data_IF_783938220775
#
_entry.id   IF_783938220775
#
_cell.length_a   1.000
_cell.length_b   1.000
_cell.length_c   1.000
_cell.angle_alpha   90.00
_cell.angle_beta   90.00
_cell.angle_gamma   90.00
#
_symmetry.space_group_name_H-M   'P 1'
#
loop_
_entity.id
_entity.type
_entity.pdbx_description
1 polymer ?
#
# COMPACT_ATOMS: atom_id res chain seq x y z
N UNK A 1 54.01 -16.69 32.62
CA UNK A 1 53.57 -17.22 31.54
C UNK A 1 51.76 -17.08 31.75
N UNK A 2 51.72 -15.44 31.34
CA UNK A 2 50.18 -15.07 31.43
C UNK A 2 49.39 -15.27 29.99
N UNK A 3 47.99 -16.16 30.45
CA UNK A 3 47.33 -16.56 29.52
C UNK A 3 46.37 -15.82 28.76
N UNK A 4 46.51 -15.06 27.59
CA UNK A 4 46.33 -13.97 26.82
C UNK A 4 44.50 -14.56 26.11
N UNK A 5 44.19 -15.73 26.14
CA UNK A 5 43.07 -16.19 24.69
C UNK A 5 41.83 -15.80 25.09
N UNK A 6 41.68 -16.04 26.37
CA UNK A 6 40.18 -15.81 26.57
C UNK A 6 39.04 -14.56 26.65
N UNK A 7 40.00 -13.18 26.19
CA UNK A 7 39.53 -12.18 26.05
C UNK A 7 39.16 -11.68 24.80
N UNK A 8 39.22 -12.13 23.46
CA UNK A 8 39.30 -12.52 22.37
C UNK A 8 38.21 -12.91 22.01
N UNK A 9 37.72 -13.97 22.71
CA UNK A 9 36.53 -15.04 21.77
C UNK A 9 35.05 -14.47 22.61
N UNK A 10 34.93 -13.68 23.79
CA UNK A 10 33.96 -13.01 24.39
C UNK A 10 33.44 -11.66 23.96
N UNK A 11 34.62 -11.05 22.97
CA UNK A 11 34.64 -10.10 22.36
C UNK A 11 33.67 -10.34 20.69
N UNK A 12 34.29 -11.71 20.27
CA UNK A 12 33.90 -11.82 18.84
C UNK A 12 32.28 -12.55 19.48
N UNK A 13 32.34 -13.40 20.32
CA UNK A 13 30.62 -13.77 20.63
C UNK A 13 29.53 -13.04 20.62
N UNK A 14 30.35 -11.43 21.52
CA UNK A 14 28.82 -10.66 21.59
C UNK A 14 28.65 -9.61 20.16
N UNK A 15 30.01 -9.45 19.24
CA UNK A 15 29.62 -8.81 18.16
C UNK A 15 28.77 -9.54 17.50
N UNK A 16 29.20 -11.10 17.40
CA UNK A 16 28.08 -12.20 16.59
C UNK A 16 26.72 -11.94 16.82
N UNK A 17 26.11 -11.66 17.96
CA UNK A 17 24.78 -11.57 18.99
C UNK A 17 24.18 -10.20 18.81
N UNK A 18 24.85 -9.16 18.31
CA UNK A 18 24.10 -8.23 18.33
C UNK A 18 24.25 -7.77 16.82
N UNK A 19 24.75 -8.28 15.73
CA UNK A 19 24.65 -8.66 14.34
C UNK A 19 23.37 -9.33 14.07
N UNK A 20 22.76 -10.07 14.62
CA UNK A 20 21.51 -11.02 14.52
C UNK A 20 20.51 -10.31 15.43
N UNK A 21 20.18 -9.11 15.97
CA UNK A 21 19.36 -8.06 16.56
C UNK A 21 19.17 -6.71 15.72
N UNK A 22 20.09 -6.96 14.41
CA UNK A 22 19.32 -5.87 13.01
C UNK A 22 18.84 -6.54 12.33
N UNK A 23 18.19 -7.74 12.49
CA UNK A 23 17.96 -8.42 10.69
C UNK A 23 16.03 -8.28 10.96
N UNK A 24 15.60 -7.92 12.10
CA UNK A 24 14.15 -8.03 12.04
C UNK A 24 13.42 -6.81 12.23
N UNK A 25 13.12 -5.55 11.20
CA UNK A 25 12.01 -4.81 11.00
C UNK A 25 12.22 -5.14 9.40
N UNK A 26 11.88 -5.82 8.42
CA UNK A 26 10.88 -5.24 7.72
C UNK A 26 9.23 -5.13 8.20
N UNK A 27 8.66 -3.98 8.24
CA UNK A 27 7.35 -3.89 8.63
C UNK A 27 6.86 -4.60 7.49
N UNK A 28 5.88 -5.83 8.36
CA UNK A 28 5.25 -6.59 7.38
C UNK A 28 3.59 -5.75 7.41
N UNK A 29 3.82 -4.99 5.81
CA UNK A 29 2.91 -4.35 5.85
C UNK A 29 1.29 -5.14 5.52
N UNK A 30 1.58 -6.19 5.41
CA UNK A 30 0.69 -7.24 4.79
C UNK A 30 0.75 -8.38 5.91
N UNK A 31 -0.57 -8.82 6.52
CA UNK A 31 -1.13 -9.96 6.96
C UNK A 31 -1.72 -11.39 6.41
N UNK A 32 -1.40 -11.95 6.60
CA UNK A 32 -2.74 -13.51 6.16
C UNK A 32 -3.80 -13.06 7.59
N UNK A 33 -4.87 -12.84 7.37
CA UNK A 33 -5.71 -12.74 8.26
C UNK A 33 -7.14 -13.67 8.25
N UNK A 34 -8.09 -14.63 9.58
CA UNK A 34 -9.41 -15.09 8.99
C UNK A 34 -9.77 -14.15 8.48
N UNK A 35 -11.01 -14.47 7.13
CA UNK A 35 -12.10 -13.68 6.72
C UNK A 35 -13.10 -14.61 6.48
N UNK A 36 -13.89 -14.88 7.70
CA UNK A 36 -15.30 -15.20 7.96
C UNK A 36 -16.52 -15.30 6.84
N UNK A 37 -16.42 -13.63 5.87
CA UNK A 37 -17.28 -13.81 5.21
C UNK A 37 -17.30 -14.10 4.00
N UNK A 38 -18.26 -15.16 3.82
CA UNK A 38 -18.06 -15.30 2.45
C UNK A 38 -19.33 -15.27 0.95
N UNK A 39 -19.75 -13.90 1.77
CA UNK A 39 -20.28 -13.25 0.61
C UNK A 39 -19.17 -12.54 -0.47
N UNK A 40 -18.30 -12.37 0.15
CA UNK A 40 -16.88 -12.18 -1.14
C UNK A 40 -16.53 -13.59 -1.62
N UNK A 41 -15.96 -13.36 -2.87
CA UNK A 41 -15.64 -14.57 -3.28
C UNK A 41 -13.96 -14.26 -3.70
N UNK A 42 -13.02 -15.64 -3.90
CA UNK A 42 -11.49 -15.24 -3.62
C UNK A 42 -11.43 -14.28 -5.18
N UNK A 43 -10.05 -13.60 -5.13
CA UNK A 43 -9.85 -12.87 -6.09
C UNK A 43 -10.69 -11.29 -5.98
N UNK A 44 -11.71 -10.85 -5.25
CA UNK A 44 -12.03 -9.61 -4.84
C UNK A 44 -11.23 -8.63 -3.80
N UNK A 45 -11.42 -7.48 -3.94
CA UNK A 45 -11.05 -6.49 -3.33
C UNK A 45 -11.75 -6.31 -2.39
N UNK A 46 -12.00 -6.18 -0.81
CA UNK A 46 -12.92 -5.27 0.06
C UNK A 46 -12.06 -4.30 0.79
N UNK A 47 -12.34 -3.12 0.57
CA UNK A 47 -12.09 -1.85 1.35
C UNK A 47 -12.96 -1.20 2.47
N UNK A 48 -12.16 -1.43 3.80
CA UNK A 48 -13.20 -0.91 4.63
C UNK A 48 -12.35 0.51 5.24
N UNK A 49 -13.11 1.73 4.74
CA UNK A 49 -12.58 2.82 5.31
C UNK A 49 -12.47 3.64 6.45
N UNK A 50 -13.44 2.83 7.01
CA UNK A 50 -13.61 3.34 8.97
C UNK A 50 -12.12 2.42 9.81
N UNK A 51 -12.16 1.18 9.00
CA UNK A 51 -10.96 0.59 9.77
C UNK A 51 -9.51 1.24 8.80
N UNK A 52 -9.36 1.69 7.51
CA UNK A 52 -8.06 2.18 6.74
C UNK A 52 -6.99 0.99 6.47
N UNK A 53 -8.36 -0.31 6.05
CA UNK A 53 -7.86 -1.86 5.42
C UNK A 53 -8.22 -2.13 4.46
N UNK A 54 -7.10 -2.81 3.61
CA UNK A 54 -7.93 -3.49 2.55
C UNK A 54 -8.02 -4.42 2.46
N UNK A 55 -8.44 -5.83 2.43
CA UNK A 55 -8.61 -6.92 2.10
C UNK A 55 -8.67 -7.38 0.53
N UNK A 56 -7.30 -8.66 0.23
CA UNK A 56 -7.93 -9.31 -0.94
C UNK A 56 -8.25 -10.45 -0.63
N UNK A 57 -9.32 -11.22 -1.07
CA UNK A 57 -9.55 -12.18 -0.43
C UNK A 57 -9.20 -13.23 -1.38
N UNK A 58 -8.36 -14.11 -0.72
CA UNK A 58 -7.32 -15.03 -1.18
C UNK A 58 -7.58 -16.14 -1.24
N UNK A 59 -8.63 -16.63 -0.51
CA UNK A 59 -9.14 -18.52 -0.41
C UNK A 59 -10.65 -17.66 0.64
N UNK A 60 -11.68 -18.88 0.14
CA UNK A 60 -12.98 -18.72 1.32
C UNK A 60 -12.13 -18.88 2.54
N UNK A 61 -12.78 -17.73 3.38
CA UNK A 61 -12.46 -17.81 4.85
C UNK A 61 -11.50 -16.94 4.89
N UNK A 62 -10.40 -16.24 4.20
CA UNK A 62 -8.91 -16.08 4.49
C UNK A 62 -8.50 -14.71 3.55
N UNK A 63 -8.31 -13.82 3.96
CA UNK A 63 -7.59 -12.78 3.27
C UNK A 63 -6.87 -12.39 3.51
N UNK A 64 -5.69 -11.44 2.64
CA UNK A 64 -4.43 -10.63 2.83
C UNK A 64 -4.88 -9.03 3.29
N UNK A 65 -4.61 -8.78 4.40
CA UNK A 65 -5.13 -7.97 5.10
C UNK A 65 -4.05 -6.45 4.97
N UNK A 66 -4.41 -5.37 4.14
CA UNK A 66 -3.07 -4.16 4.08
C UNK A 66 -3.49 -3.07 4.82
N UNK A 67 -2.86 -2.26 5.28
CA UNK A 67 -2.60 -0.94 5.52
C UNK A 67 -2.79 0.27 4.27
N UNK A 68 -3.94 0.78 4.32
CA UNK A 68 -4.49 1.76 3.41
C UNK A 68 -4.73 3.38 4.20
N UNK A 69 -4.42 4.63 2.67
CA UNK A 69 -4.62 5.75 3.50
C UNK A 69 -5.84 5.81 2.90
N UNK A 70 -6.74 6.59 3.25
CA UNK A 70 -8.33 6.97 2.59
C UNK A 70 -8.36 8.40 2.18
N UNK A 71 -9.71 8.74 1.73
CA UNK A 71 -10.22 9.92 1.29
C UNK A 71 -10.22 10.67 2.79
N UNK A 72 -9.72 11.85 2.34
CA UNK A 72 -10.57 12.88 3.75
C UNK A 72 -11.69 13.15 3.64
N UNK A 73 -12.06 13.88 5.12
CA UNK A 73 -13.52 13.90 5.43
C UNK A 73 -14.11 14.73 4.07
N UNK A 74 -15.10 14.14 3.51
CA UNK A 74 -16.09 14.56 2.38
C UNK A 74 -15.18 14.14 0.81
N UNK A 75 -14.85 13.22 1.15
CA UNK A 75 -13.65 12.82 -0.40
C UNK A 75 -13.86 11.08 -0.22
N UNK A 76 -14.44 10.77 0.73
CA UNK A 76 -14.56 9.28 1.22
C UNK A 76 -16.17 8.30 0.00
N UNK A 77 -15.68 7.26 -0.63
CA UNK A 77 -17.14 7.27 -1.37
C UNK A 77 -17.37 5.75 -0.72
N UNK A 78 -17.97 4.86 -1.32
CA UNK A 78 -18.46 3.55 -0.94
C UNK A 78 -18.91 2.80 -2.17
N UNK A 79 -19.32 1.94 -2.59
CA UNK A 79 -19.86 1.30 -3.86
C UNK A 79 -19.17 0.20 -4.25
N UNK A 80 -19.72 -0.20 -5.51
CA UNK A 80 -18.86 -1.58 -6.12
C UNK A 80 -18.50 -0.69 -7.42
N UNK A 81 -16.73 -1.14 -7.69
CA UNK A 81 -16.16 -0.39 -8.67
C UNK A 81 -15.15 -1.66 -9.15
N UNK A 82 -14.79 -1.87 -10.57
CA UNK A 82 -13.91 -2.84 -11.14
C UNK A 82 -12.38 -2.73 -11.40
N UNK A 83 -11.32 -2.95 -11.32
CA UNK A 83 -10.09 -2.71 -12.09
C UNK A 83 -10.04 -2.56 -12.89
N UNK A 84 -10.17 -1.47 -14.50
CA UNK A 84 -9.75 -0.91 -15.82
C UNK A 84 -8.55 -0.69 -16.11
N UNK A 85 -7.94 -0.37 -14.95
CA UNK A 85 -6.51 -0.13 -15.58
C UNK A 85 -5.48 -0.65 -14.29
N UNK A 86 -4.52 -0.77 -15.33
CA UNK A 86 -3.08 -1.74 -14.55
C UNK A 86 -1.84 -1.17 -15.15
N UNK A 87 -0.87 -0.12 -14.17
CA UNK A 87 0.14 0.79 -14.68
C UNK A 87 0.97 1.08 -14.05
N UNK A 88 2.62 0.06 -14.75
CA UNK A 88 3.82 0.37 -13.90
C UNK A 88 4.18 1.63 -13.74
N UNK A 89 4.58 2.17 -12.61
CA UNK A 89 5.57 3.75 -12.92
C UNK A 89 5.05 4.43 -13.33
N UNK A 90 3.35 4.93 -13.06
CA UNK A 90 2.63 6.32 -13.76
C UNK A 90 2.66 7.69 -13.95
N UNK A 91 3.07 7.73 -14.79
CA UNK A 91 2.75 9.56 -14.95
C UNK A 91 1.52 10.13 -14.29
N UNK A 92 2.13 11.10 -13.39
CA UNK A 92 0.97 11.94 -13.15
C UNK A 92 1.13 13.01 -13.25
N UNK A 93 -0.94 13.82 -13.54
CA UNK A 93 -0.92 14.75 -13.82
C UNK A 93 -2.23 14.85 -12.76
N UNK A 94 -1.76 16.28 -11.46
CA UNK A 94 -2.88 16.58 -11.24
C UNK A 94 -4.14 16.92 -10.97
N UNK A 95 -5.02 16.65 -11.22
CA UNK A 95 -6.67 17.01 -10.91
C UNK A 95 -6.78 17.84 -10.52
N UNK A 96 -7.80 18.89 -11.19
CA UNK A 96 -7.94 20.53 -11.45
C UNK A 96 -7.57 20.53 -9.69
N UNK A 97 -8.71 19.86 -9.19
CA UNK A 97 -8.53 19.79 -7.27
C UNK A 97 -7.54 20.07 -6.62
N UNK A 98 -7.15 18.97 -6.63
CA UNK A 98 -5.40 19.09 -6.18
C UNK A 98 -4.43 20.59 -6.84
N UNK A 99 -4.59 20.23 -8.04
CA UNK A 99 -3.90 22.04 -8.66
C UNK A 99 -4.41 22.95 -8.20
N UNK A 100 -5.46 23.00 -7.36
CA UNK A 100 -6.24 25.07 -7.07
C UNK A 100 -5.63 24.45 -5.50
N UNK A 101 -5.27 23.94 -4.93
CA UNK A 101 -5.17 23.28 -3.81
C UNK A 101 -3.59 23.87 -3.25
N UNK A 102 -2.57 23.20 -4.34
CA UNK A 102 -1.48 23.23 -4.47
C UNK A 102 -1.27 24.05 -5.93
N UNK A 103 -1.09 25.50 -6.25
CA UNK A 103 -1.13 25.88 -7.44
C UNK A 103 0.13 25.38 -7.92
N UNK A 104 1.47 25.26 -7.27
CA UNK A 104 3.06 24.95 -7.75
C UNK A 104 3.05 23.50 -8.10
N UNK A 105 2.19 22.99 -7.60
CA UNK A 105 2.71 21.57 -8.64
C UNK A 105 2.85 21.79 -10.31
N UNK A 106 3.83 20.91 -10.83
CA UNK A 106 4.06 21.09 -11.76
C UNK A 106 2.89 19.99 -12.62
N UNK A 107 2.57 20.12 -14.42
CA UNK A 107 1.32 19.77 -14.76
C UNK A 107 1.52 18.38 -14.80
N UNK A 108 2.63 17.23 -15.07
CA UNK A 108 2.86 16.27 -14.95
C UNK A 108 4.41 15.94 -14.36
N UNK A 109 4.43 14.89 -13.81
CA UNK A 109 5.19 14.41 -12.90
C UNK A 109 5.67 13.03 -13.36
N UNK A 110 6.61 13.10 -14.11
CA UNK A 110 7.21 11.36 -14.51
C UNK A 110 7.07 10.59 -13.94
N UNK A 111 6.88 8.54 -14.43
CA UNK A 111 6.48 8.04 -13.61
C UNK A 111 7.91 7.42 -13.51
N UNK A 112 7.98 6.60 -11.58
CA UNK A 112 9.27 6.60 -11.07
C UNK A 112 10.19 8.05 -10.82
N UNK A 113 9.80 8.74 -10.93
CA UNK A 113 10.25 10.01 -10.26
C UNK A 113 10.03 9.88 -9.00
N UNK A 114 11.23 10.03 -7.63
CA UNK A 114 11.20 10.14 -6.51
C UNK A 114 9.96 11.10 -5.58
N UNK A 115 9.43 12.24 -6.49
CA UNK A 115 8.26 13.26 -6.31
C UNK A 115 7.07 12.97 -6.62
N UNK A 116 6.88 11.77 -7.58
CA UNK A 116 5.61 10.98 -7.95
C UNK A 116 4.55 10.86 -6.96
N UNK A 117 3.24 11.05 -6.46
CA UNK A 117 2.83 10.55 -5.09
C UNK A 117 1.56 9.66 -6.03
N UNK A 118 1.82 9.20 -6.96
CA UNK A 118 1.31 7.31 -7.36
C UNK A 118 2.41 6.09 -7.09
N UNK A 119 3.51 6.74 -7.06
CA UNK A 119 3.96 5.50 -6.41
C UNK A 119 4.83 4.38 -7.28
N UNK A 120 4.81 3.36 -7.12
CA UNK A 120 5.53 1.69 -7.80
C UNK A 120 4.71 1.48 -8.77
N UNK A 121 3.17 1.44 -8.26
CA UNK A 121 2.13 1.21 -9.32
C UNK A 121 0.64 1.87 -9.10
N UNK A 122 -0.05 1.70 -10.06
CA UNK A 122 -1.71 2.02 -10.10
C UNK A 122 -2.32 0.64 -10.23
N UNK A 123 -3.72 1.01 -10.02
CA UNK A 123 -4.88 -0.15 -9.98
C UNK A 123 -5.89 0.55 -10.43
N UNK A 124 -6.08 1.57 -10.97
CA UNK A 124 -7.64 2.13 -11.88
C UNK A 124 -8.73 1.26 -11.36
N UNK A 125 -9.36 2.32 -11.07
CA UNK A 125 -10.97 1.25 -10.64
C UNK A 125 -12.26 2.57 -11.08
N UNK A 126 -12.79 1.83 -12.05
CA UNK A 126 -14.39 2.47 -12.97
C UNK A 126 -13.47 3.75 -13.88
N UNK A 127 -14.30 3.63 -15.17
CA UNK A 127 -14.23 4.36 -16.12
C UNK A 127 -13.61 5.79 -16.05
N UNK A 128 -12.34 6.39 -16.86
CA UNK A 128 -12.24 7.53 -16.35
C UNK A 128 -11.14 7.96 -15.34
N UNK A 129 -10.75 6.89 -14.80
CA UNK A 129 -9.06 7.09 -13.77
C UNK A 129 -9.70 7.84 -12.59
N UNK A 130 -10.87 8.27 -12.53
CA UNK A 130 -11.42 9.06 -11.02
C UNK A 130 -10.73 8.44 -9.71
N UNK A 131 -10.75 7.23 -9.80
CA UNK A 131 -10.13 6.60 -8.49
C UNK A 131 -9.17 5.44 -8.28
N UNK A 132 -8.43 5.09 -7.80
CA UNK A 132 -7.00 4.10 -8.35
C UNK A 132 -6.61 3.72 -6.21
N UNK A 133 -6.14 2.37 -6.45
CA UNK A 133 -5.51 1.91 -5.26
C UNK A 133 -4.20 1.84 -6.22
N UNK A 134 -3.08 2.91 -5.08
CA UNK A 134 -1.69 3.42 -5.59
C UNK A 134 -0.91 3.04 -4.41
N UNK A 135 0.33 3.51 -4.76
CA UNK A 135 1.45 3.51 -3.77
C UNK A 135 1.74 4.70 -3.58
N UNK A 136 2.95 5.29 -2.66
CA UNK A 136 2.93 6.62 -2.59
C UNK A 136 4.53 7.15 -2.35
N UNK A 137 4.68 8.40 -3.09
CA UNK A 137 6.26 9.14 -2.26
C UNK A 137 6.05 9.73 -1.02
N UNK A 138 5.10 9.36 -0.25
CA UNK A 138 4.83 9.75 1.22
C UNK A 138 3.90 8.26 2.53
N UNK A 139 4.94 7.91 2.41
CA UNK A 139 4.44 6.20 2.99
C UNK A 139 3.86 7.00 4.36
N UNK A 140 4.50 7.81 5.37
CA UNK A 140 4.02 8.40 6.67
C UNK A 140 2.09 8.76 6.70
N UNK A 141 1.88 8.87 5.48
CA UNK A 141 0.44 8.96 5.16
C UNK A 141 -0.29 8.01 5.13
N UNK A 142 0.25 6.65 5.15
CA UNK A 142 -0.31 5.26 4.89
C UNK A 142 -1.12 4.88 6.05
N UNK A 143 -2.42 4.59 6.77
CA UNK A 143 -3.08 4.47 7.99
C UNK A 143 -3.85 5.82 7.87
N UNK A 144 -4.24 7.00 7.15
CA UNK A 144 -4.75 8.01 7.78
C UNK A 144 -5.64 8.49 6.78
N UNK A 145 -6.59 9.57 6.62
CA UNK A 145 -7.55 10.01 6.05
C UNK A 145 -6.99 10.98 5.36
N UNK A 146 -5.94 10.77 4.19
CA UNK A 146 -5.20 11.97 3.61
C UNK A 146 -4.97 12.12 2.23
N UNK A 147 -5.98 11.71 1.62
CA UNK A 147 -6.14 11.70 -0.11
C UNK A 147 -7.88 12.24 -0.90
N UNK A 148 -7.79 12.37 -1.65
CA UNK A 148 -9.18 12.73 -2.37
C UNK A 148 -9.32 11.61 -2.93
N UNK A 149 -9.95 10.71 -2.40
CA UNK A 149 -10.52 9.58 -2.42
C UNK A 149 -10.03 8.40 -3.02
N UNK A 150 -8.68 8.79 -3.54
CA UNK A 150 -7.91 7.35 -4.01
C UNK A 150 -7.72 6.36 -2.77
N UNK A 151 -7.42 5.43 -2.81
CA UNK A 151 -6.62 4.57 -1.51
C UNK A 151 -5.30 4.50 -1.46
N UNK A 152 -4.15 4.88 -0.70
CA UNK A 152 -2.88 5.18 -1.11
C UNK A 152 -2.05 3.99 -0.16
N UNK A 153 -0.74 2.65 -0.84
CA UNK A 153 -0.20 1.51 -0.37
C UNK A 153 1.01 2.09 -0.15
N UNK A 154 1.72 1.69 0.72
CA UNK A 154 2.95 1.51 0.81
C UNK A 154 3.41 0.37 -0.58
N UNK A 155 4.70 0.81 -1.34
CA UNK A 155 5.16 1.00 -2.50
C UNK A 155 5.45 -0.40 -2.89
N UNK A 156 5.63 -1.47 -1.47
CA UNK A 156 5.52 -3.10 -1.63
C UNK A 156 4.58 -3.60 -1.69
N UNK A 157 3.19 -2.82 -0.92
CA UNK A 157 2.05 -3.71 -0.38
C UNK A 157 1.32 -3.83 -1.97
N UNK A 158 1.27 -2.19 -2.83
CA UNK A 158 0.91 -2.32 -3.96
C UNK A 158 1.60 -3.04 -4.75
N UNK A 159 2.44 -3.15 -4.91
CA UNK A 159 3.11 -4.27 -5.52
C UNK A 159 2.94 -5.50 -5.59
N UNK A 160 2.74 -5.86 -4.05
CA UNK A 160 1.84 -7.64 -4.26
C UNK A 160 0.64 -7.53 -4.25
N UNK A 161 -0.05 -6.71 -4.18
CA UNK A 161 -1.54 -6.46 -4.70
C UNK A 161 -1.38 -6.76 -6.33
N UNK A 162 -0.46 -5.57 -6.79
CA UNK A 162 -0.61 -5.29 -8.27
C UNK A 162 -0.36 -6.79 -9.16
N UNK A 163 0.13 -8.14 -8.52
CA UNK A 163 0.50 -8.85 -8.89
C UNK A 163 -0.43 -10.39 -8.89
N UNK A 164 -1.93 -10.11 -7.91
CA UNK A 164 -2.47 -10.74 -7.62
C UNK A 164 -3.96 -10.41 -8.27
N UNK A 165 -4.16 -9.39 -8.92
CA UNK A 165 -4.93 -8.54 -9.58
C UNK A 165 -5.25 -8.73 -10.71
N UNK A 166 -6.09 -8.37 -11.39
CA UNK A 166 -6.40 -8.47 -12.99
C UNK A 166 -7.42 -7.86 -13.80
N UNK A 167 -7.62 -7.00 -14.74
CA UNK A 167 -8.79 -6.48 -15.05
C UNK A 167 -10.54 -6.84 -15.08
N UNK A 168 -11.03 -6.24 -15.01
CA UNK A 168 -12.18 -6.81 -14.06
C UNK A 168 -12.75 -7.20 -12.45
N UNK A 169 -11.17 -7.29 -12.34
CA UNK A 169 -11.21 -7.52 -10.41
C UNK A 169 -12.19 -6.82 -9.61
N UNK A 170 -13.14 -7.15 -8.85
CA UNK A 170 -14.18 -6.51 -8.19
C UNK A 170 -13.93 -5.70 -7.06
N UNK A 171 -13.97 -4.32 -6.61
CA UNK A 171 -13.41 -3.89 -5.56
C UNK A 171 -15.18 -3.15 -5.10
N UNK A 172 -14.93 -3.55 -3.50
CA UNK A 172 -16.45 -2.92 -2.69
C UNK A 172 -15.43 -2.34 -1.91
N UNK A 173 -15.87 -1.06 -2.14
CA UNK A 173 -15.44 -0.23 -0.64
C UNK A 173 -16.88 0.04 0.21
N UNK A 174 -16.28 -0.05 1.54
CA UNK A 174 -17.85 0.56 2.69
C UNK A 174 -17.13 1.04 3.22
N UNK A 175 -17.63 1.31 4.42
CA UNK A 175 -17.64 2.71 5.29
C UNK A 175 -16.37 1.93 6.33
#
# INVERSE_FOLDING_TARGET
MTDRSGSIDLIAAAALSLLMLLTARVAEAREVVDFPDYRYQPGTILIRTGERKLYFIAAPGQALRYTIAVGKAGKQWRGVKYVEELVVEPAWSPPAEVKRDNPRLPDVIPGGAPNNPMGARVIGLGPGGQYAIHGTNNPRSVGTAASYGCFRMHNSDVIDLYARVRMGTPVVVTP
#
